data_IF_637362390828
#
_entry.id   IF_637362390828
#
_cell.length_a   1.000
_cell.length_b   1.000
_cell.length_c   1.000
_cell.angle_alpha   90.00
_cell.angle_beta   90.00
_cell.angle_gamma   90.00
#
_symmetry.space_group_name_H-M   'P 1'
#
loop_
_entity.id
_entity.type
_entity.pdbx_description
1 polymer ?
#
# COMPACT_ATOMS: atom_id res chain seq x y z
N UNK A 1 11.76 -4.85 -26.57
CA UNK A 1 12.64 -5.89 -26.23
C UNK A 1 13.28 -5.46 -24.55
N UNK A 2 13.49 -6.72 -23.86
CA UNK A 2 13.42 -6.26 -22.71
C UNK A 2 15.47 -5.63 -22.55
N UNK A 3 15.54 -4.62 -22.23
CA UNK A 3 17.10 -4.25 -22.05
C UNK A 3 17.84 -5.38 -20.96
N UNK A 4 18.53 -6.60 -21.29
CA UNK A 4 19.11 -7.23 -20.53
C UNK A 4 20.73 -6.19 -20.42
N UNK A 5 20.95 -5.86 -19.10
CA UNK A 5 22.15 -5.31 -18.88
C UNK A 5 22.60 -6.41 -17.65
N UNK A 6 23.53 -6.78 -18.53
CA UNK A 6 25.09 -8.18 -17.71
C UNK A 6 26.07 -6.55 -17.47
N UNK A 7 25.84 -6.22 -16.00
CA UNK A 7 26.86 -5.65 -15.81
C UNK A 7 27.95 -6.58 -15.41
N UNK A 8 29.21 -6.45 -15.60
CA UNK A 8 30.61 -7.21 -15.51
C UNK A 8 30.98 -7.07 -14.26
N UNK A 9 30.54 -6.35 -13.39
CA UNK A 9 30.80 -6.05 -11.71
C UNK A 9 29.51 -5.78 -11.18
N UNK A 10 29.11 -6.43 -10.19
CA UNK A 10 28.22 -5.91 -9.24
C UNK A 10 28.87 -5.40 -8.11
N UNK A 11 28.87 -4.06 -8.39
CA UNK A 11 29.16 -2.60 -7.12
C UNK A 11 27.92 -2.47 -6.30
N UNK A 12 28.38 -2.14 -5.22
CA UNK A 12 27.21 -1.73 -4.54
C UNK A 12 26.99 0.06 -4.36
N UNK A 13 26.00 0.62 -5.44
CA UNK A 13 26.10 2.12 -5.34
C UNK A 13 25.30 2.53 -3.93
N UNK A 14 24.69 2.24 -2.99
CA UNK A 14 23.74 2.88 -1.81
C UNK A 14 22.68 1.63 -1.67
N UNK A 15 22.20 2.06 -0.26
CA UNK A 15 21.04 1.39 0.59
C UNK A 15 19.97 2.11 0.61
N UNK A 16 18.85 1.67 0.30
CA UNK A 16 17.63 2.15 0.09
C UNK A 16 16.44 1.21 1.48
N UNK A 17 15.60 1.78 2.43
CA UNK A 17 14.76 1.44 3.10
C UNK A 17 13.45 2.02 2.78
N UNK A 18 12.63 1.22 2.32
CA UNK A 18 10.92 1.88 2.54
C UNK A 18 10.21 0.77 2.79
N UNK A 19 9.34 1.70 4.00
CA UNK A 19 8.46 1.30 4.54
C UNK A 19 7.23 0.81 3.96
N UNK A 20 7.13 -0.83 3.99
CA UNK A 20 5.65 -0.43 3.18
C UNK A 20 4.24 -0.44 3.72
N UNK A 21 4.08 -0.12 4.97
CA UNK A 21 3.12 -0.22 5.99
C UNK A 21 2.74 1.00 6.17
N UNK A 22 3.28 1.78 6.20
CA UNK A 22 3.44 3.29 6.37
C UNK A 22 3.64 4.20 5.19
N UNK A 23 4.09 4.02 4.44
CA UNK A 23 4.47 4.53 2.78
C UNK A 23 3.59 3.73 1.52
N UNK A 24 3.65 2.62 1.90
CA UNK A 24 3.27 1.84 0.30
C UNK A 24 2.09 1.80 0.38
N UNK A 25 1.71 0.50 1.10
CA UNK A 25 0.61 0.17 1.00
C UNK A 25 -0.92 0.95 1.42
N UNK A 26 -0.92 2.12 2.11
CA UNK A 26 -1.77 2.60 2.13
C UNK A 26 -2.16 3.88 0.91
N UNK A 27 -1.22 3.65 -0.01
CA UNK A 27 -1.38 4.43 -1.50
C UNK A 27 -1.89 3.73 -2.88
N UNK A 28 -1.67 2.63 -2.48
CA UNK A 28 -2.28 1.62 -3.29
C UNK A 28 -3.53 2.09 -4.01
N UNK A 29 -3.71 1.65 -5.57
CA UNK A 29 -4.88 1.89 -5.80
C UNK A 29 -5.31 0.30 -6.87
N UNK A 30 -6.66 0.18 -6.85
CA UNK A 30 -6.84 -0.96 -7.70
C UNK A 30 -6.13 -0.63 -9.18
N UNK A 31 -5.85 -1.78 -9.62
CA UNK A 31 -5.13 -1.64 -10.61
C UNK A 31 -6.25 -2.17 -11.62
N UNK A 32 -5.87 -2.09 -13.03
CA UNK A 32 -6.65 -3.03 -14.15
C UNK A 32 -6.72 -4.23 -13.77
N UNK A 33 -8.12 -4.58 -14.05
CA UNK A 33 -8.48 -6.27 -13.87
C UNK A 33 -7.79 -6.54 -14.68
N UNK A 34 -6.56 -7.60 -14.39
CA UNK A 34 -6.01 -8.67 -15.43
C UNK A 34 -7.11 -9.53 -16.15
N UNK A 35 -6.31 -10.13 -17.16
CA UNK A 35 -7.32 -10.86 -18.03
C UNK A 35 -8.36 -11.87 -17.39
N UNK A 36 -7.26 -12.54 -16.16
CA UNK A 36 -7.45 -13.64 -15.65
C UNK A 36 -8.46 -13.46 -14.09
N UNK A 37 -9.18 -12.38 -14.37
CA UNK A 37 -10.10 -11.96 -13.38
C UNK A 37 -9.45 -11.39 -12.13
N UNK A 38 -8.61 -11.88 -11.81
CA UNK A 38 -7.41 -11.42 -10.43
C UNK A 38 -7.58 -10.01 -10.20
N UNK A 39 -8.12 -9.18 -9.44
CA UNK A 39 -7.48 -7.94 -8.61
C UNK A 39 -6.16 -7.78 -8.31
N UNK A 40 -5.83 -6.93 -8.86
CA UNK A 40 -4.27 -5.99 -8.15
C UNK A 40 -4.13 -4.77 -8.02
N UNK A 41 -3.41 -3.98 -7.13
CA UNK A 41 -3.56 -3.21 -6.70
C UNK A 41 -2.13 -2.46 -6.98
N UNK A 42 -2.12 -1.19 -7.21
CA UNK A 42 -0.50 -1.02 -7.49
C UNK A 42 -0.20 0.45 -6.89
N UNK A 43 0.98 0.54 -6.44
CA UNK A 43 1.43 1.65 -5.07
C UNK A 43 1.51 3.14 -6.65
N UNK A 44 1.53 4.07 -5.76
CA UNK A 44 2.28 4.89 -6.76
C UNK A 44 4.08 5.23 -6.94
N UNK A 45 4.32 5.51 -7.96
CA UNK A 45 5.73 5.85 -7.94
C UNK A 45 6.53 6.47 -7.10
N UNK A 46 7.33 5.87 -6.25
CA UNK A 46 7.95 6.32 -5.05
C UNK A 46 9.64 6.63 -5.61
N UNK A 47 10.07 8.20 -5.03
CA UNK A 47 11.48 7.76 -5.75
C UNK A 47 12.09 8.23 -3.97
N UNK A 48 12.95 7.02 -4.07
CA UNK A 48 13.76 7.00 -2.64
C UNK A 48 14.94 7.59 -2.49
N UNK A 49 15.88 8.15 -1.86
CA UNK A 49 17.12 8.27 -2.19
C UNK A 49 18.17 6.73 -1.83
N UNK A 50 18.86 6.66 -2.35
CA UNK A 50 20.03 5.22 -2.63
C UNK A 50 21.29 6.66 -1.43
N UNK A 51 21.51 5.87 -0.18
CA UNK A 51 22.20 6.01 0.74
C UNK A 51 23.39 5.57 0.30
N UNK A 52 24.93 6.46 0.93
CA UNK A 52 26.10 6.14 0.72
C UNK A 52 26.29 4.83 1.54
N UNK A 53 27.33 3.97 1.00
CA UNK A 53 27.80 2.75 2.17
C UNK A 53 29.02 2.48 2.25
N UNK A 54 29.60 2.34 2.89
CA UNK A 54 31.01 1.94 3.35
C UNK A 54 31.55 0.92 2.66
N UNK A 55 32.58 1.09 1.39
CA UNK A 55 32.85 0.16 0.39
C UNK A 55 32.04 0.05 -0.76
N UNK A 56 30.90 1.09 -0.90
CA UNK A 56 30.16 1.77 -2.21
C UNK A 56 31.04 2.32 -3.30
N UNK A 57 30.62 2.00 -4.68
CA UNK A 57 31.45 2.69 -5.58
C UNK A 57 31.36 4.22 -5.34
N UNK A 58 30.88 4.77 -4.48
CA UNK A 58 31.19 6.35 -4.87
C UNK A 58 31.98 6.64 -3.51
N UNK A 59 33.05 6.80 -4.25
CA UNK A 59 34.42 7.13 -3.38
C UNK A 59 34.50 7.80 -1.81
N UNK A 60 35.59 7.46 -0.92
CA UNK A 60 35.77 7.66 0.09
C UNK A 60 35.22 9.14 0.70
N UNK A 61 35.22 10.37 -0.59
CA UNK A 61 34.66 11.60 -0.34
C UNK A 61 33.60 11.85 0.04
N UNK A 62 32.48 10.88 0.09
CA UNK A 62 30.98 11.40 0.68
C UNK A 62 30.91 10.54 1.83
N UNK A 63 30.00 11.40 2.67
CA UNK A 63 29.44 11.33 4.13
C UNK A 63 28.51 10.10 3.52
N UNK A 64 28.93 8.53 4.46
CA UNK A 64 28.11 7.85 4.86
C UNK A 64 26.33 8.39 5.44
N UNK A 65 25.53 7.61 4.55
CA UNK A 65 24.05 8.21 4.58
C UNK A 65 23.51 9.44 4.16
N UNK A 66 24.77 10.18 3.36
CA UNK A 66 24.13 11.15 2.22
C UNK A 66 23.77 10.12 1.09
N UNK A 67 22.47 11.00 0.40
CA UNK A 67 22.07 10.51 -0.93
C UNK A 67 23.11 10.73 -1.83
N UNK A 68 23.39 9.72 -2.72
CA UNK A 68 24.31 9.58 -3.49
C UNK A 68 23.69 9.69 -5.45
N UNK A 69 21.92 8.92 -5.05
CA UNK A 69 21.24 8.95 -6.21
C UNK A 69 19.92 8.98 -5.89
N UNK A 70 19.13 8.95 -6.69
CA UNK A 70 17.70 8.63 -6.65
C UNK A 70 16.72 7.11 -7.66
N UNK A 71 16.43 6.79 -6.87
CA UNK A 71 15.32 5.02 -7.24
C UNK A 71 14.15 5.31 -7.77
N UNK A 72 13.58 5.46 -8.75
CA UNK A 72 12.07 5.62 -8.40
C UNK A 72 11.34 3.94 -8.74
N UNK A 73 10.92 3.49 -7.64
CA UNK A 73 9.89 2.39 -7.29
C UNK A 73 8.75 2.21 -7.46
N UNK A 74 7.66 1.55 -7.51
CA UNK A 74 6.82 0.77 -7.82
C UNK A 74 6.28 -0.50 -7.17
N UNK A 75 5.21 -0.61 -6.57
CA UNK A 75 5.15 -1.90 -6.21
C UNK A 75 3.43 -2.50 -6.62
N UNK A 76 3.31 -3.85 -6.70
CA UNK A 76 2.08 -4.39 -7.30
C UNK A 76 1.76 -5.52 -6.44
N UNK A 77 0.46 -5.48 -5.59
CA UNK A 77 0.33 -6.75 -4.98
C UNK A 77 -1.30 -7.41 -5.56
N UNK A 78 -1.53 -8.58 -5.35
CA UNK A 78 -2.63 -9.68 -5.51
C UNK A 78 -3.27 -9.64 -4.38
N UNK A 79 -3.02 -9.33 -2.95
CA UNK A 79 -3.72 -9.17 -2.33
C UNK A 79 -4.70 -7.44 -1.73
N UNK A 80 -5.35 -7.42 -0.76
CA UNK A 80 -5.81 -6.18 -1.00
C UNK A 80 -5.17 -5.42 0.25
N UNK A 81 -4.70 -4.26 0.10
CA UNK A 81 -3.78 -3.86 0.82
C UNK A 81 -4.28 -3.61 2.38
N UNK A 82 -5.60 -2.93 2.91
CA UNK A 82 -6.09 -3.16 3.75
C UNK A 82 -5.79 -4.46 5.10
N UNK A 83 -6.19 -5.19 3.62
CA UNK A 83 -5.62 -6.79 4.68
C UNK A 83 -4.35 -6.82 4.78
N UNK A 84 -3.67 -6.60 4.18
CA UNK A 84 -2.17 -7.06 4.53
C UNK A 84 -1.82 -6.14 5.47
N UNK A 85 -2.28 -4.99 5.93
CA UNK A 85 -2.16 -3.88 6.86
C UNK A 85 -2.86 -4.47 7.93
N UNK A 86 -3.94 -5.24 8.37
CA UNK A 86 -4.35 -5.47 9.03
C UNK A 86 -3.59 -7.07 9.80
N UNK A 87 -3.56 -7.73 8.95
CA UNK A 87 -2.89 -8.56 9.19
C UNK A 87 -1.27 -8.19 9.85
N UNK A 88 0.04 -7.32 9.62
CA UNK A 88 0.83 -6.93 9.89
C UNK A 88 0.30 -6.25 11.01
N UNK A 89 -0.52 -5.60 11.24
CA UNK A 89 -1.16 -5.21 12.72
C UNK A 89 -1.17 -6.17 13.85
N UNK A 90 -2.07 -7.39 13.31
CA UNK A 90 -2.02 -8.32 13.92
C UNK A 90 -0.69 -8.75 14.49
N UNK A 91 0.33 -8.89 14.08
CA UNK A 91 1.48 -9.75 14.03
C UNK A 91 2.44 -8.79 15.29
N UNK A 92 2.25 -7.56 14.69
CA UNK A 92 3.34 -6.39 15.04
C UNK A 92 2.71 -5.61 16.86
N UNK A 93 1.47 -6.21 17.21
CA UNK A 93 0.57 -6.18 18.19
C UNK A 93 1.65 -6.49 19.52
N UNK A 94 1.90 -5.14 20.50
CA UNK A 94 1.71 -5.52 21.94
C UNK A 94 0.93 -6.48 22.72
N UNK A 95 1.51 -6.87 23.71
CA UNK A 95 0.55 -7.46 24.09
C UNK A 95 0.04 -6.52 25.25
N UNK A 96 0.45 -5.27 25.55
CA UNK A 96 -0.32 -4.17 26.29
C UNK A 96 -1.47 -3.92 25.12
N UNK A 97 -1.17 -4.06 24.30
CA UNK A 97 -2.06 -3.54 23.33
C UNK A 97 -3.30 -4.33 23.03
N UNK A 98 -3.06 -5.51 23.19
CA UNK A 98 -4.45 -6.64 23.10
C UNK A 98 -5.08 -6.59 24.56
N UNK A 99 -4.17 -6.56 25.67
CA UNK A 99 -4.87 -6.43 26.62
C UNK A 99 -5.60 -4.73 26.96
N UNK A 100 -5.26 -3.80 26.08
CA UNK A 100 -5.99 -2.44 26.17
C UNK A 100 -7.17 -2.86 25.60
N UNK A 101 -7.19 -3.05 24.18
CA UNK A 101 -8.37 -3.42 23.54
C UNK A 101 -9.69 -4.61 24.05
N UNK A 102 -8.90 -5.40 24.36
CA UNK A 102 -9.71 -6.22 25.74
C UNK A 102 -10.67 -5.20 26.83
N UNK A 103 -9.58 -4.88 27.00
CA UNK A 103 -10.12 -3.81 28.21
C UNK A 103 -11.31 -2.93 27.91
N UNK A 104 -10.78 -2.29 26.91
CA UNK A 104 -11.70 -0.93 26.12
C UNK A 104 -13.24 -2.29 25.74
N UNK A 105 -13.09 -3.37 25.27
CA UNK A 105 -14.39 -3.62 24.57
C UNK A 105 -14.79 -4.67 26.19
N UNK A 106 -14.26 -4.80 26.80
CA UNK A 106 -15.30 -5.27 28.17
C UNK A 106 -15.90 -3.86 28.69
N UNK A 107 -14.97 -2.94 28.93
CA UNK A 107 -15.92 -1.57 29.36
C UNK A 107 -17.20 -1.34 28.70
N UNK A 108 -17.10 -1.67 26.80
CA UNK A 108 -18.20 -1.21 26.28
C UNK A 108 -19.24 -2.00 26.67
N UNK A 109 -18.87 -3.69 27.02
CA UNK A 109 -19.93 -4.44 27.09
C UNK A 109 -20.47 -3.75 28.60
N UNK A 110 -19.84 -3.50 29.39
CA UNK A 110 -20.69 -3.05 30.60
C UNK A 110 -21.59 -1.58 30.91
N UNK A 111 -20.76 -1.04 29.66
CA UNK A 111 -22.29 0.11 29.17
C UNK A 111 -23.16 -0.24 28.47
N UNK A 112 -23.54 -1.18 28.04
CA UNK A 112 -24.44 -1.70 27.43
C UNK A 112 -25.86 -1.62 27.97
N UNK A 113 -26.38 -1.23 28.12
CA UNK A 113 -27.73 -0.98 29.39
C UNK A 113 -28.22 -2.33 29.13
N UNK A 114 -28.84 -2.84 30.25
CA UNK A 114 -28.87 -4.64 30.23
C UNK A 114 -30.45 -4.04 30.42
N UNK A 115 -30.91 -3.88 28.94
CA UNK A 115 -32.59 -4.28 28.75
C UNK A 115 -33.28 -5.65 29.47
N UNK A 116 -33.69 -5.17 30.65
CA UNK A 116 -34.26 -6.06 31.34
C UNK A 116 -35.66 -5.69 30.99
N UNK A 117 -36.29 -6.08 29.97
CA UNK A 117 -37.42 -6.20 29.32
C UNK A 117 -38.38 -7.04 30.39
N UNK A 118 -39.09 -5.78 31.47
CA UNK A 118 -40.20 -5.62 32.29
C UNK A 118 -41.35 -5.32 31.14
N UNK A 119 -41.31 -6.58 30.73
CA UNK A 119 -42.82 -7.00 29.97
C UNK A 119 -43.75 -6.96 31.13
N UNK A 120 -44.24 -5.66 31.18
CA UNK A 120 -45.28 -5.52 32.24
C UNK A 120 -46.72 -5.75 31.79
N UNK A 121 -47.29 -7.05 31.94
CA UNK A 121 -48.45 -7.45 30.97
C UNK A 121 -49.85 -6.90 31.17
N UNK A 122 -49.38 -6.30 29.86
CA UNK A 122 -50.69 -5.72 29.24
C UNK A 122 -51.59 -6.94 28.86
N UNK A 123 -52.50 -7.44 29.75
CA UNK A 123 -53.18 -8.82 29.00
C UNK A 123 -54.00 -8.75 27.78
N UNK A 124 -53.70 -9.35 27.04
CA UNK A 124 -54.17 -9.27 25.87
C UNK A 124 -54.93 -11.22 25.67
N UNK A 125 -55.29 -11.35 25.72
CA UNK A 125 -54.81 -13.20 24.94
C UNK A 125 -55.42 -13.28 23.86
N UNK A 126 -53.74 -13.73 23.30
CA UNK A 126 -53.22 -14.21 22.09
C UNK A 126 -53.08 -15.77 22.14
N UNK A 127 -53.99 -16.61 21.54
CA UNK A 127 -53.81 -18.37 21.91
C UNK A 127 -52.39 -19.01 21.58
N UNK A 128 -51.95 -19.27 22.70
CA UNK A 128 -50.96 -19.81 22.34
C UNK A 128 -50.88 -20.92 21.82
N UNK A 129 -49.87 -21.37 20.19
CA UNK A 129 -49.70 -22.44 19.34
C UNK A 129 -48.48 -22.68 20.17
N UNK A 130 -48.01 -24.18 20.37
CA UNK A 130 -46.75 -24.68 20.41
C UNK A 130 -45.33 -24.20 19.29
N UNK A 131 -44.61 -23.50 19.51
CA UNK A 131 -43.37 -23.68 18.47
C UNK A 131 -42.34 -25.04 18.78
N UNK A 132 -42.93 -26.04 18.08
CA UNK A 132 -41.82 -27.26 17.78
C UNK A 132 -40.40 -26.67 17.97
N UNK A 133 -40.07 -27.26 18.79
CA UNK A 133 -38.60 -27.64 18.50
C UNK A 133 -37.37 -27.19 17.42
N UNK A 134 -36.61 -26.25 16.89
CA UNK A 134 -35.84 -26.53 16.26
C UNK A 134 -34.66 -25.78 16.37
N UNK A 135 -33.58 -26.30 16.10
CA UNK A 135 -32.22 -25.52 16.26
C UNK A 135 -31.71 -24.86 18.04
N UNK A 136 -31.13 -25.78 18.47
CA UNK A 136 -29.42 -25.70 19.48
C UNK A 136 -28.37 -25.17 18.07
N UNK A 137 -28.45 -23.45 18.39
CA UNK A 137 -27.74 -22.58 17.94
C UNK A 137 -26.34 -22.67 18.54
N UNK A 138 -25.73 -23.45 18.48
CA UNK A 138 -24.46 -23.52 18.67
C UNK A 138 -23.50 -22.42 18.16
N UNK A 139 -22.82 -20.87 19.09
CA UNK A 139 -22.65 -19.97 18.97
C UNK A 139 -21.37 -20.55 17.75
N UNK A 140 -21.54 -20.22 16.52
CA UNK A 140 -19.97 -20.44 15.61
C UNK A 140 -19.45 -19.29 15.79
N UNK A 141 -17.84 -19.65 16.94
CA UNK A 141 -17.16 -18.61 16.37
C UNK A 141 -16.56 -18.53 14.95
N UNK A 142 -16.87 -17.46 14.29
CA UNK A 142 -15.91 -17.78 13.17
C UNK A 142 -15.10 -17.23 13.27
N UNK A 143 -14.25 -18.39 13.10
CA UNK A 143 -12.32 -18.22 12.91
C UNK A 143 -12.32 -17.38 11.69
N UNK A 144 -11.43 -16.26 12.32
CA UNK A 144 -11.02 -15.81 10.98
C UNK A 144 -10.85 -16.37 9.79
N UNK A 145 -11.45 -16.16 8.71
CA UNK A 145 -10.30 -16.92 6.96
C UNK A 145 -9.05 -16.71 6.99
N UNK A 146 -8.15 -17.12 7.67
CA UNK A 146 -7.05 -17.00 7.39
C UNK A 146 -6.65 -17.20 6.07
N UNK A 147 -6.30 -16.08 5.69
CA UNK A 147 -5.62 -15.41 4.69
C UNK A 147 -4.48 -16.07 4.06
N UNK A 148 -4.29 -17.61 3.20
CA UNK A 148 -2.93 -18.15 3.11
C UNK A 148 -2.18 -17.21 1.84
N UNK A 149 -2.66 -15.86 2.48
CA UNK A 149 -1.80 -15.28 1.34
C UNK A 149 -0.30 -14.70 1.44
N UNK A 150 0.38 -15.43 2.15
CA UNK A 150 1.50 -15.69 2.50
C UNK A 150 2.61 -16.41 0.98
N UNK A 151 1.90 -16.35 0.15
CA UNK A 151 2.84 -17.43 -0.63
C UNK A 151 4.16 -15.93 -1.71
N UNK A 152 5.27 -16.59 -1.03
CA UNK A 152 6.37 -15.54 -1.54
C UNK A 152 6.25 -15.83 -3.15
N UNK A 153 5.89 -14.15 -3.42
CA UNK A 153 6.02 -14.15 -4.86
C UNK A 153 7.43 -15.10 -5.78
N UNK A 154 6.78 -15.92 -5.95
CA UNK A 154 7.81 -16.54 -7.02
C UNK A 154 8.61 -15.51 -8.12
N UNK A 155 10.11 -15.84 -8.46
CA UNK A 155 11.01 -14.98 -9.31
C UNK A 155 10.62 -14.69 -10.53
N UNK A 156 9.78 -15.58 -11.30
CA UNK A 156 8.75 -15.18 -12.57
C UNK A 156 7.99 -14.04 -12.60
N UNK A 157 6.88 -13.94 -11.08
CA UNK A 157 5.89 -13.23 -10.87
C UNK A 157 7.07 -11.71 -10.80
N UNK A 158 7.95 -11.50 -10.13
CA UNK A 158 8.93 -10.57 -10.20
C UNK A 158 9.29 -10.17 -11.44
N UNK A 159 9.37 -10.69 -12.18
CA UNK A 159 10.16 -10.51 -13.79
C UNK A 159 9.28 -9.85 -14.65
N UNK A 160 7.71 -10.55 -14.62
CA UNK A 160 6.77 -9.87 -15.37
C UNK A 160 6.16 -8.97 -14.97
N UNK A 161 6.46 -8.12 -13.41
CA UNK A 161 5.99 -7.21 -13.05
C UNK A 161 6.89 -6.33 -13.87
N UNK A 162 8.44 -6.26 -13.22
CA UNK A 162 9.46 -5.77 -13.95
C UNK A 162 9.18 -5.61 -15.76
N UNK A 163 8.80 -6.42 -16.38
CA UNK A 163 8.56 -6.34 -17.65
C UNK A 163 7.73 -5.45 -17.81
N UNK A 164 6.32 -5.11 -17.44
CA UNK A 164 5.37 -4.16 -17.14
C UNK A 164 5.79 -2.79 -16.90
N UNK A 165 6.27 -2.88 -16.16
CA UNK A 165 6.97 -1.21 -15.28
C UNK A 165 7.80 -0.91 -16.89
N UNK A 166 8.43 -1.54 -17.80
CA UNK A 166 9.33 -1.23 -18.00
C UNK A 166 8.48 -0.88 -19.55
N UNK A 167 7.46 -1.58 -20.13
CA UNK A 167 7.19 -1.69 -21.50
C UNK A 167 5.91 -0.28 -21.29
N UNK A 168 5.81 0.10 -19.77
CA UNK A 168 5.05 1.40 -20.13
C UNK A 168 6.08 2.83 -19.96
N UNK A 169 7.62 2.94 -20.07
CA UNK A 169 8.43 3.59 -20.67
C UNK A 169 8.68 3.88 -21.77
N UNK A 170 8.02 4.74 -22.59
CA UNK A 170 8.28 5.97 -23.71
C UNK A 170 9.66 6.28 -23.24
N UNK A 171 10.86 5.75 -23.81
CA UNK A 171 12.32 5.68 -23.15
C UNK A 171 12.68 7.46 -23.76
N UNK A 172 12.16 8.72 -23.27
CA UNK A 172 12.59 9.77 -23.54
C UNK A 172 13.77 9.84 -23.06
N UNK A 173 15.25 10.13 -24.14
CA UNK A 173 16.44 10.18 -23.84
C UNK A 173 16.67 11.37 -22.94
N UNK A 174 16.12 11.42 -21.81
CA UNK A 174 16.66 12.76 -20.73
C UNK A 174 18.43 12.46 -20.61
N UNK A 175 19.26 12.83 -21.24
CA UNK A 175 20.91 12.45 -21.10
C UNK A 175 21.52 12.95 -19.68
N UNK A 176 20.64 12.91 -18.19
CA UNK A 176 20.93 13.07 -16.88
C UNK A 176 19.82 13.16 -16.41
N UNK A 177 19.14 13.04 -14.98
CA UNK A 177 18.82 13.28 -14.09
C UNK A 177 18.32 15.46 -14.37
N UNK A 178 16.76 15.12 -14.74
CA UNK A 178 16.33 16.58 -14.22
C UNK A 178 16.46 17.38 -13.07
N UNK A 179 17.30 18.73 -13.27
CA UNK A 179 17.30 19.76 -12.00
C UNK A 179 16.09 19.98 -11.09
N UNK A 180 16.10 20.12 -10.70
CA UNK A 180 15.18 21.31 -9.19
C UNK A 180 14.04 21.85 -9.90
N UNK A 181 13.04 22.02 -9.77
CA UNK A 181 12.34 23.19 -10.68
C UNK A 181 12.61 24.12 -9.96
N UNK A 182 13.14 24.50 -8.44
CA UNK A 182 13.20 25.69 -7.84
C UNK A 182 14.88 25.93 -8.59
N UNK A 183 15.35 24.83 -9.20
CA UNK A 183 17.13 25.01 -9.28
C UNK A 183 17.32 25.60 -10.86
N UNK A 184 16.23 25.06 -11.64
CA UNK A 184 15.70 25.33 -12.94
C UNK A 184 14.34 25.21 -13.60
N UNK A 185 13.66 26.63 -13.38
CA UNK A 185 12.37 26.61 -13.56
C UNK A 185 11.91 26.51 -15.37
N UNK A 186 13.00 26.46 -15.94
CA UNK A 186 12.67 26.22 -17.87
C UNK A 186 12.73 25.06 -18.07
N UNK A 187 11.61 24.67 -18.63
CA UNK A 187 10.64 23.37 -19.20
C UNK A 187 9.55 22.93 -17.70
N UNK A 188 10.05 23.23 -16.84
CA UNK A 188 8.77 22.95 -15.82
C UNK A 188 7.58 23.79 -16.21
N UNK A 189 6.43 23.42 -15.87
CA UNK A 189 5.34 23.56 -16.11
C UNK A 189 4.67 23.46 -14.50
N UNK A 190 3.80 24.44 -14.00
CA UNK A 190 2.58 24.41 -12.79
C UNK A 190 1.77 24.78 -12.96
N UNK A 191 0.42 23.78 -11.49
CA UNK A 191 -0.81 23.69 -12.25
C UNK A 191 -0.97 23.97 -10.73
N UNK A 192 -2.05 24.97 -10.39
CA UNK A 192 -2.88 25.09 -9.42
C UNK A 192 -4.09 23.96 -8.83
N UNK A 193 -4.13 23.22 -8.18
CA UNK A 193 -5.22 21.97 -8.33
C UNK A 193 -6.42 22.73 -7.72
N UNK A 194 -7.78 22.55 -7.65
CA UNK A 194 -8.86 22.84 -6.84
C UNK A 194 -8.44 22.95 -5.46
N UNK A 195 -7.56 22.27 -4.91
CA UNK A 195 -7.29 21.86 -3.48
C UNK A 195 -6.12 22.94 -3.12
N UNK A 196 -5.71 24.04 -4.18
CA UNK A 196 -4.47 24.59 -3.73
C UNK A 196 -3.37 24.64 -3.95
N UNK A 197 -3.13 22.70 -4.38
CA UNK A 197 -1.61 22.36 -4.27
C UNK A 197 -1.25 22.35 -5.60
N UNK A 198 0.17 22.93 -5.35
CA UNK A 198 0.59 23.23 -7.02
C UNK A 198 1.47 21.98 -7.87
N UNK A 199 0.96 21.55 -8.45
CA UNK A 199 1.73 20.29 -9.40
C UNK A 199 2.85 21.34 -10.13
N UNK A 200 3.93 20.15 -10.53
CA UNK A 200 5.17 20.18 -11.29
C UNK A 200 5.32 19.31 -12.45
N UNK A 201 5.30 19.63 -13.67
CA UNK A 201 5.52 18.48 -15.18
C UNK A 201 6.79 19.14 -15.73
N UNK A 202 7.66 18.68 -15.75
CA UNK A 202 8.76 18.84 -16.92
C UNK A 202 8.49 18.42 -18.36
N UNK A 203 8.23 19.62 -19.22
CA UNK A 203 7.59 19.29 -20.46
C UNK A 203 8.64 18.63 -21.43
N UNK A 204 9.96 17.90 -21.18
CA UNK A 204 10.54 16.76 -21.51
C UNK A 204 10.11 15.33 -21.43
N UNK A 205 9.42 14.96 -19.80
CA UNK A 205 8.73 14.47 -20.21
C UNK A 205 7.88 13.50 -21.11
N UNK A 206 6.55 14.69 -21.85
CA UNK A 206 5.70 14.63 -22.62
C UNK A 206 4.76 15.54 -22.32
N UNK A 207 3.47 15.93 -23.06
CA UNK A 207 2.59 17.05 -22.66
C UNK A 207 2.32 16.68 -20.99
N UNK A 208 1.75 17.94 -20.54
CA UNK A 208 1.15 17.59 -18.78
C UNK A 208 -0.44 16.52 -19.07
N UNK A 209 -0.42 15.71 -17.77
CA UNK A 209 -1.73 15.15 -17.98
C UNK A 209 -2.64 15.93 -17.95
N UNK A 210 -2.67 17.14 -17.45
CA UNK A 210 -3.96 17.99 -16.92
C UNK A 210 -4.06 19.06 -18.56
N UNK A 211 -3.44 18.57 -19.98
CA UNK A 211 -3.37 19.37 -20.82
C UNK A 211 -4.51 19.05 -21.86
N UNK A 212 -4.80 17.69 -21.38
CA UNK A 212 -5.60 16.95 -22.31
C UNK A 212 -6.90 17.04 -21.44
N UNK A 213 -7.61 17.61 -20.53
CA UNK A 213 -9.03 18.26 -19.84
C UNK A 213 -9.20 19.74 -20.52
N UNK A 214 -8.43 20.59 -21.60
CA UNK A 214 -9.03 21.57 -22.04
C UNK A 214 -9.66 21.28 -23.80
#
# INVERSE_FOLDING_TARGET
GPVQLQLSQVADVGEVRVDLRSRVLPGCVPSRRKVDGTESWDSPVLLLPLNHVRGGLVGSGQELGKAVAHIALAFSTDADPDCILDAADAETRTVAGVLQDHADNMKRWFQKPIDLGLSLGASGACSQRPPSHEESGLMQVSTPQRCDALRTLSPRGCERAARRASSRRNPIRASGPLPDPEEAPDGWISRKGRNGRVFWHHRMLGPAPWEEEL
#
